data_IF_464586111703
#
_entry.id   IF_464586111703
#
_cell.length_a   1.000
_cell.length_b   1.000
_cell.length_c   1.000
_cell.angle_alpha   90.00
_cell.angle_beta   90.00
_cell.angle_gamma   90.00
#
_symmetry.space_group_name_H-M   'P 1'
#
loop_
_entity.id
_entity.type
_entity.pdbx_description
1 polymer ?
#
# COMPACT_ATOMS: atom_id res chain seq x y z
N UNK A 1 2.48 -17.02 11.70
CA UNK A 1 2.26 -15.45 11.99
C UNK A 1 3.79 -14.88 12.39
N UNK A 2 4.11 -14.87 13.97
CA UNK A 2 5.27 -14.92 14.45
C UNK A 2 6.67 -14.96 13.36
N UNK A 3 6.79 -16.15 12.70
CA UNK A 3 7.76 -16.34 11.61
C UNK A 3 7.77 -15.18 10.45
N UNK A 4 6.19 -14.85 9.92
CA UNK A 4 6.24 -13.89 8.48
C UNK A 4 6.41 -12.47 9.22
N UNK A 5 6.58 -12.76 10.14
CA UNK A 5 6.75 -11.03 10.80
C UNK A 5 8.35 -10.48 11.41
N UNK A 6 8.94 -11.89 11.66
CA UNK A 6 10.20 -12.20 11.72
C UNK A 6 10.92 -11.77 10.88
N UNK A 7 10.68 -12.65 9.74
CA UNK A 7 11.16 -12.58 7.94
C UNK A 7 11.08 -10.98 7.81
N UNK A 8 10.29 -10.23 8.01
CA UNK A 8 9.65 -8.87 7.26
C UNK A 8 10.90 -7.64 8.49
N UNK A 9 10.92 -8.07 9.70
CA UNK A 9 11.81 -7.26 9.98
C UNK A 9 13.06 -7.33 10.05
N UNK A 10 13.86 -8.61 9.76
CA UNK A 10 15.16 -9.10 9.48
C UNK A 10 15.12 -8.49 7.93
N UNK A 11 14.49 -8.79 7.11
CA UNK A 11 14.18 -7.93 5.65
C UNK A 11 14.53 -6.62 6.00
N UNK A 12 13.59 -5.32 6.86
CA UNK A 12 13.69 -4.06 7.13
C UNK A 12 15.07 -4.14 7.26
N UNK A 13 15.77 -4.85 8.79
CA UNK A 13 16.81 -4.62 8.66
C UNK A 13 18.11 -4.56 8.18
N UNK A 14 18.37 -5.68 6.95
CA UNK A 14 19.04 -5.99 5.86
C UNK A 14 18.71 -5.11 4.60
N UNK A 15 17.63 -4.48 3.90
CA UNK A 15 17.63 -3.24 3.58
C UNK A 15 17.49 -2.00 4.22
N UNK A 16 17.95 -1.82 5.24
CA UNK A 16 18.66 -0.45 6.19
C UNK A 16 20.32 -0.42 6.06
N UNK A 17 20.67 -1.95 6.14
CA UNK A 17 21.95 -2.00 6.42
C UNK A 17 22.86 -2.21 5.04
N UNK A 18 22.19 -2.58 4.01
CA UNK A 18 22.32 -2.36 2.24
C UNK A 18 22.53 -0.78 2.21
N UNK A 19 21.21 -0.02 2.46
CA UNK A 19 21.44 1.41 1.97
C UNK A 19 22.46 2.18 1.83
N UNK A 20 23.56 1.59 2.76
CA UNK A 20 24.88 2.69 3.20
C UNK A 20 25.71 2.51 1.51
N UNK A 21 25.73 1.31 1.12
CA UNK A 21 26.34 1.21 -0.36
C UNK A 21 25.96 1.40 -1.31
N UNK A 22 27.12 1.89 -2.01
CA UNK A 22 26.83 2.83 -3.38
C UNK A 22 26.29 1.63 -4.46
N UNK A 23 26.16 0.79 -4.43
CA UNK A 23 25.63 0.35 -5.28
C UNK A 23 24.03 0.69 -5.41
N UNK A 24 23.49 1.27 -4.98
CA UNK A 24 22.00 1.94 -4.79
C UNK A 24 21.99 2.88 -6.14
N UNK A 25 22.94 3.26 -6.60
CA UNK A 25 22.33 4.43 -7.45
C UNK A 25 21.34 3.49 -8.65
N UNK A 26 21.62 2.43 -9.08
CA UNK A 26 20.95 1.37 -9.91
C UNK A 26 19.48 1.28 -9.23
N UNK A 27 18.88 1.36 -8.06
CA UNK A 27 17.83 0.69 -7.33
C UNK A 27 16.39 0.96 -7.91
N UNK A 28 16.47 2.79 -8.60
CA UNK A 28 15.02 2.79 -9.43
C UNK A 28 14.93 2.13 -10.32
N UNK A 29 16.35 1.54 -11.56
CA UNK A 29 16.01 0.76 -12.66
C UNK A 29 15.29 -0.79 -11.76
N UNK A 30 16.34 -0.95 -10.75
CA UNK A 30 15.81 -2.55 -10.62
C UNK A 30 14.25 -2.50 -9.98
N UNK A 31 13.97 -1.53 -9.40
CA UNK A 31 12.84 -1.38 -8.51
C UNK A 31 11.86 -1.14 -9.69
N UNK A 32 11.72 -0.71 -10.59
CA UNK A 32 10.97 -0.42 -11.66
C UNK A 32 10.65 -1.85 -12.37
N UNK A 33 12.15 -2.69 -12.72
CA UNK A 33 11.86 -4.00 -13.40
C UNK A 33 11.28 -5.02 -12.47
N UNK A 34 11.87 -5.19 -11.17
CA UNK A 34 11.31 -5.44 -10.41
C UNK A 34 9.40 -5.50 -10.16
N UNK A 35 8.82 -4.39 -10.24
CA UNK A 35 7.62 -3.92 -9.94
C UNK A 35 6.78 -4.74 -11.65
N UNK A 36 7.86 -4.26 -12.77
CA UNK A 36 6.83 -5.02 -13.80
C UNK A 36 6.90 -6.39 -13.91
N UNK A 37 8.05 -7.03 -13.98
CA UNK A 37 7.86 -8.45 -13.39
C UNK A 37 7.09 -8.97 -12.46
N UNK A 38 6.98 -8.33 -10.96
CA UNK A 38 6.07 -8.79 -10.04
C UNK A 38 4.38 -8.73 -11.02
N UNK A 39 4.14 -7.71 -11.64
CA UNK A 39 2.88 -7.26 -12.06
C UNK A 39 2.56 -8.52 -13.47
N UNK A 40 3.54 -8.69 -13.89
CA UNK A 40 3.71 -9.84 -15.00
C UNK A 40 3.16 -11.20 -14.00
N UNK A 41 3.72 -11.44 -13.40
CA UNK A 41 3.36 -12.98 -12.34
C UNK A 41 2.02 -12.97 -11.93
N UNK A 42 1.97 -11.59 -11.66
CA UNK A 42 0.25 -11.45 -10.69
C UNK A 42 -0.74 -11.55 -11.78
N UNK A 43 -0.38 -10.75 -12.83
CA UNK A 43 -1.54 -11.16 -14.10
C UNK A 43 -1.28 -12.31 -14.63
N UNK A 44 -0.56 -13.21 -14.96
CA UNK A 44 -0.76 -14.26 -15.33
C UNK A 44 -1.58 -15.55 -14.04
N UNK A 45 -0.99 -14.96 -12.41
CA UNK A 45 -2.02 -15.95 -11.71
C UNK A 45 -3.20 -15.57 -11.65
N UNK A 46 -3.50 -14.26 -11.73
CA UNK A 46 -4.55 -13.91 -11.81
C UNK A 46 -5.83 -14.33 -13.14
N UNK A 47 -5.26 -14.07 -14.22
CA UNK A 47 -6.05 -14.90 -15.37
C UNK A 47 -5.78 -16.21 -15.64
N UNK A 48 -4.74 -16.78 -15.34
CA UNK A 48 -4.80 -18.01 -15.02
C UNK A 48 -6.03 -19.12 -14.25
N UNK A 49 -6.78 -18.22 -13.17
CA UNK A 49 -7.64 -18.71 -12.47
C UNK A 49 -8.96 -18.40 -12.59
N UNK A 50 -9.74 -19.57 -12.85
CA UNK A 50 -11.11 -19.25 -13.50
C UNK A 50 -11.98 -19.00 -12.42
N UNK A 51 -11.32 -19.12 -11.29
CA UNK A 51 -12.61 -19.14 -10.03
C UNK A 51 -12.32 -17.38 -9.85
N UNK A 52 -11.32 -16.71 -9.66
CA UNK A 52 -10.86 -15.35 -9.67
C UNK A 52 -11.60 -15.14 -10.68
N UNK A 53 -11.39 -14.93 -12.33
CA UNK A 53 -11.85 -14.33 -13.09
C UNK A 53 -14.14 -14.40 -13.33
N UNK A 54 -14.01 -15.59 -12.77
CA UNK A 54 -15.80 -15.94 -12.53
C UNK A 54 -16.23 -14.45 -11.69
N UNK A 55 -15.71 -14.94 -10.60
CA UNK A 55 -15.82 -14.05 -8.57
C UNK A 55 -15.19 -12.15 -9.37
N UNK A 56 -14.40 -11.91 -10.38
CA UNK A 56 -13.91 -10.36 -10.81
C UNK A 56 -14.95 -9.01 -10.59
N UNK A 57 -16.41 -9.43 -11.09
CA UNK A 57 -17.14 -8.36 -10.82
C UNK A 57 -17.59 -8.12 -9.11
N UNK A 58 -17.59 -9.43 -8.48
CA UNK A 58 -18.40 -9.62 -7.27
C UNK A 58 -16.94 -8.57 -6.24
N UNK A 59 -15.78 -9.33 -6.45
CA UNK A 59 -14.51 -8.53 -6.17
C UNK A 59 -14.38 -7.26 -6.54
N UNK A 60 -14.43 -7.13 -7.50
CA UNK A 60 -14.57 -5.64 -8.07
C UNK A 60 -15.38 -4.68 -7.53
N UNK A 61 -16.42 -5.28 -7.56
CA UNK A 61 -17.62 -4.24 -6.40
C UNK A 61 -17.45 -4.16 -4.81
N UNK A 62 -17.10 -5.48 -4.18
CA UNK A 62 -16.45 -5.26 -2.77
C UNK A 62 -15.51 -4.12 -3.05
N UNK A 63 -14.20 -4.52 -3.39
CA UNK A 63 -13.16 -3.09 -3.91
C UNK A 63 -13.75 -1.88 -4.07
N UNK A 64 -14.37 -1.54 -4.75
CA UNK A 64 -14.93 -0.55 -5.09
C UNK A 64 -15.92 0.18 -3.51
N UNK A 65 -16.64 -0.21 -2.60
CA UNK A 65 -17.39 -0.05 -2.16
C UNK A 65 -16.65 0.10 -1.05
N UNK A 66 -14.98 -0.82 -0.58
CA UNK A 66 -13.90 -0.41 0.05
C UNK A 66 -13.58 0.67 0.15
N UNK A 67 -13.56 0.97 -1.23
CA UNK A 67 -12.26 2.12 -1.66
C UNK A 67 -12.94 3.63 -1.27
N UNK A 68 -14.35 3.55 -1.66
CA UNK A 68 -15.56 4.42 -1.19
C UNK A 68 -15.68 5.13 0.29
N UNK A 69 -15.97 3.52 1.00
CA UNK A 69 -15.65 3.76 2.29
C UNK A 69 -14.23 4.63 3.09
N UNK A 70 -13.19 3.89 2.46
CA UNK A 70 -12.12 4.51 2.74
C UNK A 70 -11.71 5.86 2.62
N UNK A 71 -12.08 6.28 1.38
CA UNK A 71 -12.15 7.86 0.89
C UNK A 71 -12.80 9.07 1.88
N UNK A 72 -14.11 7.96 1.90
CA UNK A 72 -15.39 8.67 3.05
C UNK A 72 -14.89 9.23 4.40
N UNK A 73 -14.20 8.00 4.74
CA UNK A 73 -13.30 7.79 6.32
C UNK A 73 -12.44 8.83 6.43
N UNK A 74 -11.65 8.95 4.82
CA UNK A 74 -10.13 9.76 5.35
C UNK A 74 -10.77 11.51 5.40
N UNK A 75 -11.46 11.92 4.31
CA UNK A 75 -12.04 12.84 4.43
C UNK A 75 -12.80 13.18 5.87
N UNK A 76 -13.66 12.57 6.66
CA UNK A 76 -14.18 12.84 7.63
C UNK A 76 -13.12 13.18 8.52
N UNK A 77 -12.28 11.97 8.89
CA UNK A 77 -10.92 12.14 9.97
C UNK A 77 -10.25 13.65 9.46
N UNK A 78 -9.55 13.66 8.18
CA UNK A 78 -9.27 14.89 7.98
C UNK A 78 -10.05 16.74 8.46
N UNK A 79 -11.27 16.30 8.40
CA UNK A 79 -12.35 17.69 8.71
C UNK A 79 -12.31 17.73 9.79
N UNK A 80 -12.68 16.32 11.02
CA UNK A 80 -12.13 16.17 12.41
C UNK A 80 -11.05 16.93 12.89
N UNK A 81 -9.81 16.57 12.10
CA UNK A 81 -8.49 17.65 12.59
C UNK A 81 -8.63 19.12 12.09
N UNK A 82 -9.29 19.17 10.77
CA UNK A 82 -9.36 20.53 10.81
C UNK A 82 -10.23 21.17 11.25
N UNK A 83 -11.26 20.98 11.91
CA UNK A 83 -12.25 21.35 12.86
C UNK A 83 -11.71 21.94 14.18
N UNK A 84 -10.53 20.64 14.72
CA UNK A 84 -9.87 20.71 16.28
C UNK A 84 -8.70 22.12 16.08
N UNK A 85 -8.36 22.13 14.97
CA UNK A 85 -6.70 22.83 15.13
C UNK A 85 -7.42 24.53 14.74
N UNK A 86 -9.01 24.36 13.98
CA UNK A 86 -9.33 25.97 14.17
C UNK A 86 -9.98 26.57 14.63
N UNK A 87 -10.66 25.03 15.81
CA UNK A 87 -11.45 25.56 17.22
C UNK A 87 -10.60 26.01 17.89
N UNK A 88 -9.24 25.65 17.96
CA UNK A 88 -8.10 25.90 19.02
C UNK A 88 -7.55 27.15 18.84
N UNK A 89 -7.48 27.67 17.69
CA UNK A 89 -7.07 29.24 17.27
C UNK A 89 -7.99 30.29 17.79
N UNK A 90 -9.32 30.20 17.74
CA UNK A 90 -10.48 30.88 18.00
C UNK A 90 -10.70 31.25 19.98
N UNK A 91 -10.16 30.33 20.05
CA UNK A 91 -9.69 30.41 21.92
C UNK A 91 -8.57 31.29 22.29
N UNK A 92 -7.65 31.88 21.53
CA UNK A 92 -6.31 32.63 21.39
C UNK A 92 -5.80 34.37 20.98
N UNK A 93 -7.63 34.28 20.72
CA UNK A 93 -8.40 35.68 20.44
C UNK A 93 -9.26 36.15 21.63
#
# INVERSE_FOLDING_TARGET
MFKIIAVMFVGIALGYLARRWSALRYVGLTTMATIVALLFVMGGEIGGNEAVMRNLPRLGGDAVLIALAAVAGSVVAARAVYNIVKGGGRRAE
#
